data_IF_471127437772
#
_entry.id   IF_471127437772
#
_cell.length_a   1.000
_cell.length_b   1.000
_cell.length_c   1.000
_cell.angle_alpha   90.00
_cell.angle_beta   90.00
_cell.angle_gamma   90.00
#
_symmetry.space_group_name_H-M   'P 1'
#
loop_
_entity.id
_entity.type
_entity.pdbx_description
1 polymer ?
#
# COMPACT_ATOMS: atom_id res chain seq x y z
N UNK A 1 -12.63 31.16 -13.36
CA UNK A 1 -11.33 30.13 -12.88
C UNK A 1 -11.85 28.85 -12.47
N UNK A 2 -12.96 28.36 -12.62
CA UNK A 2 -13.45 27.29 -12.67
C UNK A 2 -12.90 25.91 -13.48
N UNK A 3 -12.43 26.35 -14.69
CA UNK A 3 -12.23 24.94 -15.60
C UNK A 3 -11.12 24.47 -15.18
N UNK A 4 -9.70 24.94 -14.71
CA UNK A 4 -8.70 24.30 -14.44
C UNK A 4 -8.90 23.16 -13.06
N UNK A 5 -9.73 23.41 -12.36
CA UNK A 5 -9.72 22.16 -11.27
C UNK A 5 -11.06 20.83 -11.62
N UNK A 6 -11.73 20.48 -12.97
CA UNK A 6 -12.37 19.99 -13.33
C UNK A 6 -11.15 18.51 -14.46
N UNK A 7 -10.25 19.48 -15.10
CA UNK A 7 -9.05 18.67 -15.67
C UNK A 7 -8.10 17.83 -14.97
N UNK A 8 -7.81 17.99 -13.68
CA UNK A 8 -7.23 17.39 -12.74
C UNK A 8 -7.52 15.89 -12.32
N UNK A 9 -8.76 15.73 -12.80
CA UNK A 9 -9.57 14.42 -11.95
C UNK A 9 -9.89 13.38 -13.54
N UNK A 10 -9.47 14.63 -14.63
CA UNK A 10 -9.74 13.85 -15.91
C UNK A 10 -8.38 12.95 -16.41
N UNK A 11 -7.17 12.81 -15.73
CA UNK A 11 -6.26 12.56 -16.37
C UNK A 11 -5.76 11.35 -15.59
N UNK A 12 -6.83 10.41 -14.43
CA UNK A 12 -5.96 9.05 -14.22
C UNK A 12 -7.71 8.08 -14.53
N UNK A 13 -7.93 8.32 -15.51
CA UNK A 13 -8.93 7.74 -16.29
C UNK A 13 -8.63 6.12 -16.78
N UNK A 14 -7.72 6.15 -16.95
CA UNK A 14 -7.12 4.97 -17.79
C UNK A 14 -5.93 3.79 -16.97
N UNK A 15 -5.98 3.97 -15.25
CA UNK A 15 -5.28 3.18 -14.29
C UNK A 15 -6.45 2.47 -13.06
N UNK A 16 -7.53 1.84 -14.29
CA UNK A 16 -8.48 1.03 -13.51
C UNK A 16 -7.79 -0.19 -13.26
N UNK A 17 -6.51 -0.42 -13.19
CA UNK A 17 -6.30 -1.52 -12.22
C UNK A 17 -6.64 -2.21 -11.01
N UNK A 18 -8.02 -2.33 -11.36
CA UNK A 18 -8.98 -2.80 -10.08
C UNK A 18 -8.31 -4.05 -9.19
N UNK A 19 -7.25 -3.67 -8.19
CA UNK A 19 -6.64 -5.10 -7.36
C UNK A 19 -7.71 -5.41 -6.34
N UNK A 20 -8.85 -5.92 -6.07
CA UNK A 20 -9.83 -6.33 -5.08
C UNK A 20 -9.73 -6.77 -3.92
N UNK A 21 -8.55 -7.09 -4.23
CA UNK A 21 -8.38 -8.23 -2.60
C UNK A 21 -7.20 -6.61 -1.86
N UNK A 22 -6.54 -5.87 -2.85
CA UNK A 22 -5.56 -5.00 -2.10
C UNK A 22 -6.83 -4.12 -1.35
N UNK A 23 -7.74 -3.62 -2.45
CA UNK A 23 -8.81 -2.57 -1.92
C UNK A 23 -9.35 -3.10 -0.51
N UNK A 24 -9.99 -4.24 -0.75
CA UNK A 24 -10.69 -4.66 0.87
C UNK A 24 -9.33 -4.59 2.09
N UNK A 25 -8.07 -4.88 1.53
CA UNK A 25 -7.23 -4.51 2.77
C UNK A 25 -7.21 -3.37 2.95
N UNK A 26 -7.21 -2.63 2.42
CA UNK A 26 -7.15 -0.90 2.93
C UNK A 26 -8.74 -0.24 3.37
N UNK A 27 -9.64 -0.66 2.57
CA UNK A 27 -10.98 -0.31 3.27
C UNK A 27 -11.10 -1.24 4.58
N UNK A 28 -10.93 -2.78 4.68
CA UNK A 28 -11.66 -3.41 6.10
C UNK A 28 -9.80 -3.21 6.80
N UNK A 29 -8.55 -2.81 6.78
CA UNK A 29 -7.64 -2.44 7.57
C UNK A 29 -7.16 -3.64 8.11
N UNK A 30 -7.57 -4.88 7.46
CA UNK A 30 -7.36 -6.02 7.76
C UNK A 30 -6.09 -6.49 7.74
N UNK A 31 -4.86 -6.17 7.80
CA UNK A 31 -3.59 -7.01 7.29
C UNK A 31 -2.99 -8.25 8.05
N UNK A 32 -3.87 -8.83 9.35
CA UNK A 32 -3.55 -9.75 9.72
C UNK A 32 -2.83 -11.18 9.08
N UNK A 33 -3.71 -11.48 7.86
CA UNK A 33 -2.84 -12.28 7.21
C UNK A 33 -1.77 -12.28 6.39
N UNK A 34 -1.71 -10.87 5.63
CA UNK A 34 -0.58 -9.84 4.89
C UNK A 34 0.19 -10.24 6.03
N UNK A 35 0.54 -10.26 7.47
CA UNK A 35 1.57 -9.72 7.98
C UNK A 35 2.53 -11.38 8.93
N UNK A 36 1.31 -12.03 8.72
CA UNK A 36 1.79 -13.31 8.71
C UNK A 36 2.49 -14.30 8.05
N UNK A 37 1.87 -13.96 6.21
CA UNK A 37 2.32 -14.40 5.44
C UNK A 37 3.87 -13.56 5.17
N UNK A 38 3.88 -12.31 5.10
CA UNK A 38 5.48 -11.55 4.48
C UNK A 38 6.33 -11.79 5.80
N UNK A 39 5.90 -11.82 7.55
CA UNK A 39 6.87 -12.31 7.89
C UNK A 39 7.68 -13.73 8.32
N UNK A 40 6.65 -14.55 7.73
CA UNK A 40 7.04 -16.00 7.40
C UNK A 40 7.90 -16.47 6.17
N UNK A 41 7.74 -15.69 5.39
CA UNK A 41 8.49 -15.62 4.00
C UNK A 41 9.73 -14.87 4.12
N UNK A 42 9.76 -13.43 5.08
CA UNK A 42 11.04 -12.75 5.10
C UNK A 42 11.79 -13.74 5.98
N UNK A 43 11.31 -14.42 7.22
CA UNK A 43 12.23 -15.28 7.94
C UNK A 43 12.62 -16.72 7.32
N UNK A 44 11.98 -16.70 5.99
CA UNK A 44 12.73 -18.11 4.95
C UNK A 44 13.63 -17.58 4.39
N UNK A 45 13.65 -16.40 3.76
CA UNK A 45 14.24 -15.97 2.69
C UNK A 45 15.65 -14.97 3.95
N UNK A 46 15.60 -14.85 4.71
CA UNK A 46 16.56 -14.89 5.62
C UNK A 46 17.33 -15.94 6.00
N UNK A 47 17.16 -16.82 6.69
CA UNK A 47 18.04 -18.11 6.23
C UNK A 47 18.42 -18.25 5.07
N UNK A 48 17.62 -18.44 3.69
CA UNK A 48 18.30 -18.46 2.41
C UNK A 48 19.29 -17.63 2.27
N UNK A 49 19.80 -16.45 2.78
CA UNK A 49 20.51 -15.10 2.55
C UNK A 49 22.04 -15.50 3.09
N UNK A 50 21.79 -16.45 4.28
CA UNK A 50 22.98 -16.49 4.99
C UNK A 50 23.44 -18.00 4.07
N UNK A 51 22.29 -18.47 3.56
CA UNK A 51 23.04 -19.96 2.53
C UNK A 51 24.58 -20.32 1.94
N UNK A 52 25.40 -20.58 1.30
CA UNK A 52 26.84 -20.69 0.70
C UNK A 52 25.97 -21.17 -0.73
N UNK A 53 25.88 -19.96 -1.67
CA UNK A 53 25.69 -20.00 -2.40
C UNK A 53 24.94 -18.63 -3.38
N UNK A 54 26.15 -17.79 -3.97
CA UNK A 54 25.96 -16.30 -4.42
C UNK A 54 24.89 -15.66 -4.99
N UNK A 55 24.47 -16.90 -6.03
CA UNK A 55 23.22 -16.28 -6.60
C UNK A 55 21.76 -16.44 -5.86
N UNK A 56 21.90 -17.35 -5.13
CA UNK A 56 20.57 -17.71 -4.32
C UNK A 56 20.69 -16.69 -3.05
N UNK A 57 21.43 -16.50 -2.15
CA UNK A 57 21.74 -15.50 -1.02
C UNK A 57 21.62 -13.92 -1.80
N UNK A 58 22.02 -14.01 -3.02
CA UNK A 58 21.57 -12.32 -3.29
C UNK A 58 19.75 -12.09 -3.58
N UNK A 59 19.82 -13.16 -4.11
CA UNK A 59 18.08 -13.21 -5.05
C UNK A 59 17.27 -13.02 -3.90
N UNK A 60 17.78 -13.75 -2.49
CA UNK A 60 16.54 -13.61 -1.68
C UNK A 60 16.73 -12.37 -0.31
N UNK A 61 18.37 -12.11 -0.76
CA UNK A 61 18.36 -10.55 -0.04
C UNK A 61 17.25 -9.37 -0.79
N UNK A 62 17.44 -9.67 -2.29
CA UNK A 62 16.85 -8.61 -3.24
C UNK A 62 15.24 -8.85 -3.13
N UNK A 63 14.82 -10.30 -2.68
CA UNK A 63 13.17 -10.44 -2.72
C UNK A 63 13.06 -9.54 -1.11
N UNK A 64 13.63 -10.01 0.02
CA UNK A 64 13.47 -9.40 1.76
C UNK A 64 13.40 -8.08 1.39
N UNK A 65 14.04 -6.81 0.57
CA UNK A 65 13.82 -5.86 0.39
C UNK A 65 12.65 -5.54 -0.53
N UNK A 66 11.85 -6.15 -1.45
CA UNK A 66 10.89 -6.16 -2.16
C UNK A 66 9.82 -6.07 -1.08
N UNK A 67 9.86 -7.31 -0.21
CA UNK A 67 8.33 -7.18 0.69
C UNK A 67 8.26 -5.90 1.53
N UNK A 68 9.70 -5.59 2.12
CA UNK A 68 9.95 -4.35 2.81
C UNK A 68 9.19 -3.15 2.20
N UNK A 69 9.04 -2.88 0.83
CA UNK A 69 8.52 -1.88 0.28
C UNK A 69 7.59 -1.97 0.39
N UNK A 70 6.79 -3.46 0.20
CA UNK A 70 5.59 -3.32 -0.18
C UNK A 70 4.86 -2.69 1.13
N UNK A 71 5.70 -3.24 2.43
CA UNK A 71 4.88 -3.05 3.47
C UNK A 71 4.85 -1.51 3.74
N UNK A 72 5.67 -0.73 3.34
CA UNK A 72 6.24 0.72 3.00
C UNK A 72 4.90 1.07 2.35
N UNK A 73 4.81 0.76 1.00
CA UNK A 73 3.94 1.19 0.47
C UNK A 73 2.61 0.89 1.10
N UNK A 74 1.73 -0.03 1.51
CA UNK A 74 1.04 -0.32 2.51
C UNK A 74 0.52 1.07 3.32
N UNK A 75 1.58 1.40 3.90
CA UNK A 75 1.56 2.22 5.08
C UNK A 75 1.64 3.21 5.01
N UNK A 76 1.95 3.86 3.72
CA UNK A 76 1.62 5.06 2.84
C UNK A 76 0.75 5.43 2.44
N UNK A 77 -0.45 4.63 1.68
CA UNK A 77 -1.68 4.02 0.87
C UNK A 77 -3.14 4.33 2.67
N UNK A 78 -2.49 4.27 4.03
CA UNK A 78 -3.53 4.17 4.46
C UNK A 78 -2.96 6.06 5.38
N UNK A 79 -2.31 6.07 5.42
CA UNK A 79 -1.52 7.77 5.88
C UNK A 79 -2.34 8.33 5.27
N UNK A 80 -2.42 7.85 3.51
CA UNK A 80 -3.32 9.08 2.27
C UNK A 80 -4.48 8.59 2.51
N UNK A 81 -5.28 7.62 2.92
CA UNK A 81 -6.47 7.15 3.60
C UNK A 81 -7.24 8.02 4.37
N UNK A 82 -6.31 8.27 5.64
CA UNK A 82 -6.63 8.95 7.40
C UNK A 82 -6.30 10.45 6.74
N UNK A 83 -5.07 11.20 5.72
CA UNK A 83 -5.10 12.49 5.49
C UNK A 83 -6.02 12.44 4.81
N UNK A 84 -7.07 11.98 3.87
CA UNK A 84 -8.47 12.19 3.02
C UNK A 84 -9.47 12.26 3.55
N UNK A 85 -9.77 11.32 4.99
CA UNK A 85 -10.78 11.09 5.83
C UNK A 85 -11.01 12.63 6.73
N UNK A 86 -9.97 13.05 7.34
CA UNK A 86 -9.45 14.36 7.83
C UNK A 86 -10.01 15.35 7.52
N UNK A 87 -9.77 15.18 5.85
CA UNK A 87 -10.46 16.77 5.11
C UNK A 87 -11.62 16.62 4.78
N UNK A 88 -11.97 15.51 4.49
CA UNK A 88 -13.92 15.31 4.11
C UNK A 88 -14.59 15.80 5.77
N UNK A 89 -13.88 15.73 6.77
CA UNK A 89 -14.45 16.06 8.22
C UNK A 89 -14.40 17.08 7.84
N UNK A 90 -13.47 18.03 7.55
CA UNK A 90 -13.12 19.20 7.81
C UNK A 90 -13.93 20.67 6.64
N UNK A 91 -13.79 19.52 5.74
CA UNK A 91 -14.89 20.38 4.79
C UNK A 91 -16.06 19.75 4.82
N UNK A 92 -16.60 19.45 6.01
CA UNK A 92 -17.76 18.94 5.85
C UNK A 92 -18.68 20.45 6.39
N UNK A 93 -19.42 22.02 6.21
CA UNK A 93 -19.99 22.57 7.11
C UNK A 93 -21.06 21.76 7.41
N UNK A 94 -21.24 21.65 9.12
CA UNK A 94 -22.55 21.50 9.53
C UNK A 94 -23.67 22.04 9.30
N UNK A 95 -24.67 21.74 8.91
CA UNK A 95 -25.85 22.00 8.19
C UNK A 95 -26.34 21.60 9.78
N UNK A 96 -26.86 22.77 10.26
CA UNK A 96 -27.40 22.85 11.30
C UNK A 96 -28.80 22.75 10.59
N UNK A 97 -29.59 21.27 10.86
CA UNK A 97 -31.01 21.66 10.91
C UNK A 97 -31.50 22.59 12.12
#
# INVERSE_FOLDING_TARGET
MVAKEKEVLATTKDMSIHYPAVEKLIDGEDFTKVNKNFTSAYKELEKISHETGLGRASQARKAMVALEWVMDLFREILKLKYRLMKLQEEGSPSVKK
#
